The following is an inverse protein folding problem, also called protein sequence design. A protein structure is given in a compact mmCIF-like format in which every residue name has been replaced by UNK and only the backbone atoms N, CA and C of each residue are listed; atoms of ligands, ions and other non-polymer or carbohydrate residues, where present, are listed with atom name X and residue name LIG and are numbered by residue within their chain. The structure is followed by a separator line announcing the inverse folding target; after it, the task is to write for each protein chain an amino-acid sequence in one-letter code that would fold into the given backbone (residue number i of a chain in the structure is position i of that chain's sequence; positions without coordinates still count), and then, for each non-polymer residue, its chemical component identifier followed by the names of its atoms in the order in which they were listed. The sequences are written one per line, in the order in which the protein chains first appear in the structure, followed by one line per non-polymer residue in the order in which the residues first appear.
data_IF_554580069970
#
_entry.id   IF_554580069970
#
_cell.length_a   1.000
_cell.length_b   1.000
_cell.length_c   1.000
_cell.angle_alpha   90.00
_cell.angle_beta   90.00
_cell.angle_gamma   90.00
#
_symmetry.space_group_name_H-M   'P 1'
#
loop_
_entity.id
_entity.type
_entity.pdbx_description
1 polymer ?
#
# COMPACT_ATOMS: atom_id res chain seq x y z
N UNK A 1 6.25 -19.00 18.67
CA UNK A 1 6.43 -18.26 18.37
C UNK A 1 7.07 -17.80 16.78
N UNK A 2 7.54 -16.98 16.47
CA UNK A 2 7.51 -16.66 14.64
C UNK A 2 6.68 -16.34 14.37
N UNK A 3 6.37 -15.92 13.28
CA UNK A 3 5.40 -15.59 13.04
C UNK A 3 4.28 -16.20 12.11
N UNK A 4 3.25 -15.90 12.70
CA UNK A 4 1.83 -16.69 12.39
C UNK A 4 0.92 -16.04 11.34
N UNK A 5 1.07 -16.31 10.03
CA UNK A 5 0.27 -15.56 8.77
C UNK A 5 -1.09 -16.32 8.83
N UNK A 6 -1.42 -17.07 9.67
CA UNK A 6 -2.87 -17.64 9.71
C UNK A 6 -3.91 -16.00 10.59
N UNK A 7 -2.72 -14.98 11.30
CA UNK A 7 -3.31 -13.91 12.77
C UNK A 7 -3.31 -12.60 11.91
N UNK A 8 -4.22 -12.20 11.72
CA UNK A 8 -4.40 -11.00 11.81
C UNK A 8 -3.57 -9.74 11.94
N UNK A 9 -2.58 -8.86 11.65
CA UNK A 9 -1.17 -8.08 11.76
C UNK A 9 -1.88 -7.05 10.64
N UNK A 10 -0.82 -5.75 11.23
CA UNK A 10 -0.64 -4.90 10.14
C UNK A 10 0.34 -4.86 8.83
N UNK A 11 -0.83 -4.80 8.14
CA UNK A 11 0.02 -5.11 6.82
C UNK A 11 0.00 -3.76 5.64
N UNK A 12 1.32 -3.48 5.30
CA UNK A 12 1.76 -2.56 4.91
C UNK A 12 1.72 -2.19 3.09
N UNK A 13 1.36 -1.61 2.68
CA UNK A 13 1.40 -1.56 1.63
C UNK A 13 2.42 -0.27 0.62
N UNK A 14 2.84 -0.34 -0.50
CA UNK A 14 3.34 0.92 -0.94
C UNK A 14 3.51 0.71 -2.18
N UNK A 15 3.35 2.06 -2.83
CA UNK A 15 2.94 2.38 -4.08
C UNK A 15 3.45 3.68 -5.14
N UNK A 16 3.61 3.86 -6.05
CA UNK A 16 4.49 4.98 -6.83
C UNK A 16 3.50 5.78 -7.78
N UNK A 17 3.34 6.62 -7.69
CA UNK A 17 2.64 7.70 -8.83
C UNK A 17 3.43 8.65 -9.17
N UNK A 18 3.44 8.80 -10.67
CA UNK A 18 4.21 10.04 -11.33
C UNK A 18 3.49 11.26 -11.16
N UNK A 19 1.95 11.42 -10.52
CA UNK A 19 1.55 13.09 -10.11
C UNK A 19 0.78 12.57 -9.04
N UNK A 20 1.11 13.92 -7.96
CA UNK A 20 -0.02 14.14 -6.87
C UNK A 20 -0.62 13.85 -7.26
N UNK A 21 -1.75 14.36 -8.28
CA UNK A 21 -3.31 14.12 -8.27
C UNK A 21 -3.44 12.59 -8.45
N UNK A 22 -3.07 11.80 -8.74
CA UNK A 22 -2.72 10.30 -8.81
C UNK A 22 -2.76 9.85 -7.46
N UNK A 23 -1.33 10.22 -7.25
CA UNK A 23 -0.95 9.83 -5.77
C UNK A 23 -2.41 9.90 -4.74
N UNK A 24 -2.76 11.15 -4.70
CA UNK A 24 -3.81 11.53 -3.83
C UNK A 24 -5.55 10.51 -3.79
N UNK A 25 -5.75 10.29 -5.47
CA UNK A 25 -6.54 9.46 -5.80
C UNK A 25 -6.63 7.99 -5.31
N UNK A 26 -5.44 7.77 -5.22
CA UNK A 26 -4.88 6.13 -4.76
C UNK A 26 -5.31 6.49 -3.43
N UNK A 27 -4.84 7.45 -2.50
CA UNK A 27 -5.17 7.38 -0.84
C UNK A 27 -6.74 7.55 -0.92
N UNK A 28 -7.28 8.33 -1.33
CA UNK A 28 -8.98 8.32 -1.50
C UNK A 28 -9.40 6.67 -1.37
N UNK A 29 -8.99 6.36 -2.46
CA UNK A 29 -9.25 5.11 -2.48
C UNK A 29 -9.23 3.94 -1.63
N UNK A 30 -8.09 3.87 -1.18
CA UNK A 30 -7.74 3.25 0.00
C UNK A 30 -8.53 3.30 1.20
N UNK A 31 -8.66 4.78 1.86
CA UNK A 31 -9.26 4.87 2.87
C UNK A 31 -10.58 4.50 2.79
N UNK A 32 -11.93 5.11 2.02
CA UNK A 32 -12.74 3.76 1.64
C UNK A 32 -12.44 2.22 1.74
N UNK A 33 -11.71 1.91 0.83
CA UNK A 33 -11.46 -0.10 1.59
C UNK A 33 -10.68 -0.18 3.08
N UNK A 34 -10.52 0.94 4.18
CA UNK A 34 -10.53 0.83 5.33
C UNK A 34 -8.42 1.20 5.94
N UNK A 35 -8.08 1.33 5.33
CA UNK A 35 -6.66 1.85 4.69
C UNK A 35 -6.58 3.14 5.71
N UNK A 36 -5.44 2.96 5.88
CA UNK A 36 -4.80 3.82 6.99
C UNK A 36 -3.37 4.61 6.11
N UNK A 37 -3.19 5.70 5.98
CA UNK A 37 -1.62 6.09 5.52
C UNK A 37 -1.25 6.12 6.01
N UNK A 38 0.14 6.02 5.90
CA UNK A 38 1.29 6.08 7.07
C UNK A 38 2.35 6.69 6.60
N UNK A 39 2.55 7.30 5.28
CA UNK A 39 3.79 7.67 4.91
C UNK A 39 3.45 8.61 3.71
N UNK A 40 3.61 9.74 3.21
CA UNK A 40 3.62 9.99 1.71
C UNK A 40 4.87 10.71 1.46
N UNK A 41 5.80 10.30 0.44
CA UNK A 41 7.11 10.97 0.70
C UNK A 41 7.00 11.56 -1.40
N UNK A 42 7.86 12.40 -1.38
CA UNK A 42 8.16 12.72 -2.60
C UNK A 42 9.42 12.76 -2.92
N UNK A 43 9.89 11.54 -4.05
CA UNK A 43 11.13 11.35 -3.79
C UNK A 43 12.02 12.33 -5.57
N UNK A 44 13.21 12.06 -5.83
CA UNK A 44 13.76 12.77 -6.35
C UNK A 44 12.92 12.99 -7.98
N UNK A 45 13.05 14.22 -8.43
CA UNK A 45 12.37 14.92 -9.41
C UNK A 45 12.16 14.17 -10.86
N UNK A 46 13.58 13.73 -10.75
CA UNK A 46 14.07 12.80 -12.33
C UNK A 46 13.25 11.72 -11.87
N UNK A 47 12.67 10.75 -11.01
CA UNK A 47 12.19 10.43 -10.91
C UNK A 47 10.37 9.72 -11.75
N UNK A 48 10.78 8.68 -12.10
CA UNK A 48 9.52 8.47 -13.07
C UNK A 48 7.95 8.32 -12.25
N UNK A 49 8.59 7.79 -10.84
CA UNK A 49 7.12 8.12 -10.41
C UNK A 49 7.55 8.72 -9.01
N UNK A 50 7.83 9.91 -8.37
CA UNK A 50 8.56 9.88 -7.62
C UNK A 50 7.34 10.58 -6.38
N UNK A 51 6.00 10.29 -6.67
CA UNK A 51 5.30 10.31 -5.64
C UNK A 51 5.02 8.70 -4.76
N UNK A 52 5.74 8.55 -3.93
CA UNK A 52 5.60 7.32 -3.00
C UNK A 52 4.61 7.38 -1.75
N UNK A 53 3.75 6.47 -1.93
CA UNK A 53 2.97 6.62 -0.86
C UNK A 53 2.50 4.88 -0.19
N UNK A 54 2.06 5.24 1.20
CA UNK A 54 2.48 3.84 1.93
C UNK A 54 0.98 4.14 2.90
N UNK A 55 0.07 2.68 2.89
CA UNK A 55 -1.01 2.45 3.13
C UNK A 55 -0.85 1.03 4.11
N UNK A 56 -1.43 0.96 5.16
CA UNK A 56 -2.29 -0.11 6.49
C UNK A 56 -2.94 -0.35 6.73
N UNK A 57 -3.35 -1.67 6.64
CA UNK A 57 -4.85 -2.51 7.00
C UNK A 57 -4.22 -3.50 7.82
N UNK A 58 -5.37 -3.60 9.13
CA UNK A 58 -4.77 -5.11 9.40
C UNK A 58 -5.44 -6.10 8.80
N UNK A 59 -4.73 -7.34 7.91
CA UNK A 59 -5.41 -8.21 7.67
C UNK A 59 -4.54 -9.67 7.82
N UNK A 60 -5.00 -10.48 7.45
CA UNK A 60 -4.37 -11.83 7.63
C UNK A 60 -3.75 -11.97 6.26
N UNK A 61 -2.19 -11.98 6.81
CA UNK A 61 -1.43 -12.19 5.56
C UNK A 61 -1.41 -13.73 4.30
N UNK A 62 -2.18 -14.44 5.30
CA UNK A 62 -2.18 -16.01 4.51
C UNK A 62 -3.48 -15.46 3.61
N UNK A 63 -4.51 -14.89 3.30
CA UNK A 63 -5.54 -14.09 2.66
C UNK A 63 -4.82 -12.85 1.69
N UNK A 64 -3.57 -12.56 1.81
CA UNK A 64 -3.58 -10.94 1.44
C UNK A 64 -3.52 -10.75 -0.32
N UNK A 65 -3.67 -11.79 -1.17
CA UNK A 65 -3.51 -11.83 -2.12
C UNK A 65 -5.27 -11.25 -2.95
N UNK A 66 -6.19 -11.27 -2.72
CA UNK A 66 -7.09 -10.43 -2.96
C UNK A 66 -7.24 -8.36 -3.08
N UNK A 67 -6.44 -8.49 -1.59
CA UNK A 67 -6.06 -7.26 -1.25
C UNK A 67 -4.83 -6.75 -1.96
N UNK A 68 -3.81 -7.66 -2.43
CA UNK A 68 -2.76 -6.85 -3.20
C UNK A 68 -3.46 -6.73 -4.67
N UNK A 69 -4.59 -8.29 -5.27
CA UNK A 69 -4.96 -7.47 -6.62
C UNK A 69 -5.89 -6.40 -6.62
N UNK A 70 -6.34 -5.77 -5.39
CA UNK A 70 -6.66 -4.76 -5.33
C UNK A 70 -6.52 -3.40 -5.65
N UNK A 71 -4.96 -3.58 -4.85
CA UNK A 71 -4.58 -2.21 -4.82
C UNK A 71 -3.99 -2.44 -6.17
N UNK A 72 -3.45 -3.47 -6.79
CA UNK A 72 -2.46 -3.38 -7.68
C UNK A 72 -3.11 -2.48 -8.63
N UNK A 73 -4.47 -3.27 -8.90
CA UNK A 73 -5.66 -2.92 -9.88
C UNK A 73 -5.73 -1.12 -9.93
N UNK A 74 -6.29 -0.67 -8.73
CA UNK A 74 -6.46 0.62 -8.42
C UNK A 74 -4.83 1.47 -8.80
N UNK A 75 -3.81 1.07 -8.86
CA UNK A 75 -2.35 1.50 -8.71
C UNK A 75 -2.42 1.74 -10.31
N UNK A 76 -2.84 0.21 -11.17
CA UNK A 76 -2.66 1.17 -12.40
C UNK A 76 -3.32 1.45 -13.25
N UNK A 77 -4.87 1.48 -12.68
CA UNK A 77 -5.72 2.24 -13.27
C UNK A 77 -5.33 4.34 -12.94
N UNK A 78 -4.59 4.22 -11.96
CA UNK A 78 -4.12 5.91 -11.75
C UNK A 78 -2.40 6.12 -12.20
N UNK A 79 -2.79 4.94 -13.23
CA UNK A 79 -0.84 5.00 -13.93
C UNK A 79 0.47 5.03 -13.27
N UNK A 80 -0.04 4.44 -11.84
CA UNK A 80 1.16 4.56 -11.01
C UNK A 80 1.65 3.17 -11.06
N UNK A 81 2.38 2.63 -9.79
CA UNK A 81 2.62 1.03 -9.69
C UNK A 81 2.49 0.72 -8.30
N UNK A 82 1.99 -0.54 -8.15
CA UNK A 82 2.04 -1.28 -7.01
C UNK A 82 3.20 -2.16 -6.42
N UNK A 83 4.06 -1.46 -5.85
CA UNK A 83 5.71 -2.00 -5.34
C UNK A 83 5.37 -3.01 -4.42
N UNK A 84 4.76 -3.68 -3.63
CA UNK A 84 4.79 -4.98 -2.58
C UNK A 84 4.12 -4.43 -1.28
N UNK A 85 4.30 -5.46 -0.90
CA UNK A 85 3.85 -5.45 0.79
C UNK A 85 4.95 -5.95 1.78
N UNK A 86 4.28 -5.55 3.20
CA UNK A 86 5.23 -6.51 4.05
C UNK A 86 4.30 -6.21 5.33
N UNK A 87 4.69 -7.12 6.31
CA UNK A 87 4.13 -7.38 7.48
C UNK A 87 4.94 -6.56 8.57
N UNK A 88 3.84 -5.79 9.35
CA UNK A 88 4.74 -5.26 10.56
C UNK A 88 5.50 -6.44 11.50
N UNK A 89 6.21 -6.17 12.19
CA UNK A 89 6.80 -6.91 13.18
C UNK A 89 5.52 -7.09 14.37
N UNK A 90 6.00 -8.31 14.24
CA UNK A 90 4.77 -8.80 15.73
C UNK A 90 4.58 -8.04 16.63
N UNK A 91 3.61 -7.50 17.98
CA UNK A 91 4.08 -6.71 18.33
C UNK A 91 4.25 -7.96 19.52
N UNK A 92 4.97 -7.33 20.60
CA UNK A 92 5.32 -8.13 21.50
C UNK A 92 4.21 -8.33 22.82
#
# INVERSE_FOLDING_TARGET
EGDDVSKERSVEHWAYFSSKESAEQFLDRGRAEGFEVFTTNVLDSEDEFPYQVGVARRDVPEDIHPVTWLLLDVAEELGGYYDGWACGKAEA
#
